data_IF_357020786284
#
_entry.id   IF_357020786284
#
_cell.length_a   1.000
_cell.length_b   1.000
_cell.length_c   1.000
_cell.angle_alpha   90.00
_cell.angle_beta   90.00
_cell.angle_gamma   90.00
#
_symmetry.space_group_name_H-M   'P 1'
#
loop_
_entity.id
_entity.type
_entity.pdbx_description
1 polymer ?
#
# COMPACT_ATOMS: atom_id res chain seq x y z
N UNK A 1 -3.68 -25.73 -11.38
CA UNK A 1 -3.87 -25.35 -9.92
C UNK A 1 -4.72 -23.97 -9.90
N UNK A 2 -6.66 -24.03 -10.25
CA UNK A 2 -6.56 -22.29 -9.53
C UNK A 2 -6.05 -21.68 -8.46
N UNK A 3 -5.60 -20.77 -8.69
CA UNK A 3 -5.31 -19.83 -7.46
C UNK A 3 -6.05 -18.95 -6.82
N UNK A 4 -6.78 -19.02 -5.74
CA UNK A 4 -7.53 -18.13 -5.15
C UNK A 4 -7.04 -16.41 -5.23
N UNK A 5 -8.00 -16.03 -5.91
CA UNK A 5 -7.53 -14.40 -5.67
C UNK A 5 -7.39 -13.95 -4.02
N UNK A 6 -5.99 -13.74 -4.05
CA UNK A 6 -5.30 -13.17 -2.45
C UNK A 6 -5.93 -11.72 -2.68
N UNK A 7 -5.69 -11.49 -1.34
CA UNK A 7 -6.18 -9.72 -0.97
C UNK A 7 -5.00 -9.64 0.18
N UNK A 8 -4.08 -8.79 -0.33
CA UNK A 8 -2.67 -8.45 0.87
C UNK A 8 -2.90 -7.29 1.52
N UNK A 9 -3.58 -7.66 2.89
CA UNK A 9 -4.25 -6.62 3.94
C UNK A 9 -3.10 -5.62 4.51
N UNK A 10 -2.48 -5.87 4.06
CA UNK A 10 -0.84 -4.76 4.95
C UNK A 10 -0.02 -5.02 3.91
N UNK A 11 0.59 -3.77 3.36
CA UNK A 11 1.50 -3.62 2.60
C UNK A 11 2.27 -2.37 2.81
N UNK A 12 3.64 -1.68 2.54
CA UNK A 12 4.16 -0.33 2.62
C UNK A 12 4.94 -0.22 1.11
N UNK A 13 3.86 -0.01 0.49
CA UNK A 13 4.28 0.09 -1.17
C UNK A 13 4.48 1.69 -0.85
N UNK A 14 4.47 2.69 -0.30
CA UNK A 14 4.42 4.03 -0.32
C UNK A 14 6.14 4.38 0.38
N UNK A 15 6.75 3.00 0.43
CA UNK A 15 8.08 3.05 1.26
C UNK A 15 9.33 3.22 -0.32
N UNK A 16 10.27 3.81 0.65
CA UNK A 16 11.27 4.64 -0.51
C UNK A 16 11.75 3.19 -1.39
N UNK A 17 12.07 2.32 -0.96
CA UNK A 17 12.64 1.18 -1.09
C UNK A 17 11.94 0.12 -2.43
N UNK A 18 10.77 0.56 -2.19
CA UNK A 18 9.98 0.57 -4.14
C UNK A 18 10.23 0.92 -4.96
N UNK A 19 10.52 2.39 -4.91
CA UNK A 19 10.38 3.96 -6.39
C UNK A 19 11.54 2.96 -7.30
N UNK A 20 12.30 2.48 -7.42
CA UNK A 20 12.59 1.75 -8.54
C UNK A 20 12.52 0.84 -9.42
N UNK A 21 11.38 0.19 -8.39
CA UNK A 21 10.45 -1.14 -9.02
C UNK A 21 9.10 -1.09 -8.82
N UNK A 22 8.27 -0.25 -7.69
CA UNK A 22 7.18 -0.17 -7.29
C UNK A 22 5.71 -0.97 -8.47
N UNK A 23 6.05 -0.56 -9.87
CA UNK A 23 5.18 -0.90 -10.71
C UNK A 23 5.43 -2.24 -10.73
N UNK A 24 6.76 -2.46 -11.29
CA UNK A 24 7.07 -4.21 -11.73
C UNK A 24 6.61 -5.31 -10.10
N UNK A 25 6.63 -4.57 -9.16
CA UNK A 25 6.61 -5.20 -7.55
C UNK A 25 5.05 -5.55 -8.11
N UNK A 26 4.05 -4.54 -8.21
CA UNK A 26 2.50 -4.87 -8.35
C UNK A 26 2.42 -5.90 -9.49
N UNK A 27 2.46 -5.30 -10.58
CA UNK A 27 2.35 -6.43 -12.08
C UNK A 27 3.15 -7.80 -11.36
N UNK A 28 3.88 -8.25 -10.49
CA UNK A 28 4.14 -9.29 -10.09
C UNK A 28 3.50 -10.21 -9.26
N UNK A 29 2.88 -9.05 -8.08
CA UNK A 29 2.13 -9.11 -7.23
C UNK A 29 1.04 -10.07 -7.40
N UNK A 30 0.51 -9.75 -8.73
CA UNK A 30 -0.73 -9.78 -9.41
C UNK A 30 -0.71 -11.13 -10.09
N UNK A 31 0.22 -10.92 -10.85
CA UNK A 31 0.56 -12.25 -11.49
C UNK A 31 0.18 -13.51 -11.03
N UNK A 32 0.80 -13.64 -9.44
CA UNK A 32 1.12 -14.40 -8.59
C UNK A 32 -0.20 -14.54 -7.85
N UNK A 33 -1.49 -14.06 -8.24
CA UNK A 33 -2.83 -14.47 -7.67
C UNK A 33 -2.96 -13.35 -6.55
N UNK A 34 -1.93 -12.09 -6.22
CA UNK A 34 -2.50 -11.24 -5.04
C UNK A 34 -3.10 -10.19 -6.08
N UNK A 35 -4.41 -9.93 -6.23
CA UNK A 35 -5.54 -9.43 -7.42
C UNK A 35 -5.52 -7.86 -6.46
N UNK A 36 -5.51 -7.66 -5.15
CA UNK A 36 -5.95 -6.39 -4.38
C UNK A 36 -4.89 -6.34 -3.34
N UNK A 37 -4.07 -5.39 -3.20
CA UNK A 37 -3.38 -5.06 -1.62
C UNK A 37 -3.80 -3.84 -0.88
N UNK A 38 -4.14 -3.55 -0.05
CA UNK A 38 -3.96 -2.44 1.21
C UNK A 38 -2.47 -1.97 1.58
N UNK A 39 -2.42 -0.79 0.54
CA UNK A 39 -1.28 -0.02 1.72
C UNK A 39 -1.44 0.93 2.42
N UNK A 40 -0.22 1.18 3.58
CA UNK A 40 -0.79 1.49 4.91
C UNK A 40 -0.03 2.84 5.09
N UNK A 41 -0.80 4.17 4.84
CA UNK A 41 -0.63 5.25 5.64
C UNK A 41 -0.18 5.10 7.24
N UNK A 42 1.21 5.70 7.67
CA UNK A 42 1.04 5.52 8.98
C UNK A 42 1.65 6.94 10.01
N UNK A 43 1.64 8.10 9.02
CA UNK A 43 1.56 9.20 9.04
C UNK A 43 0.63 10.47 7.63
N UNK A 44 0.50 11.52 8.36
CA UNK A 44 -0.13 12.59 7.45
C UNK A 44 0.88 12.27 5.56
N UNK A 45 1.85 12.19 5.75
CA UNK A 45 2.92 12.05 4.28
C UNK A 45 2.45 10.78 3.61
N UNK A 46 2.56 9.52 4.52
CA UNK A 46 2.76 7.99 4.03
C UNK A 46 1.19 7.87 3.55
N UNK A 47 0.53 8.55 4.35
CA UNK A 47 -1.09 8.17 3.83
C UNK A 47 -1.44 9.33 2.81
N UNK A 48 -1.29 10.47 2.62
CA UNK A 48 -1.40 11.23 1.26
C UNK A 48 -0.25 10.10 0.05
N UNK A 49 0.80 9.94 0.31
CA UNK A 49 1.69 9.14 -1.04
C UNK A 49 0.37 7.56 -1.19
N UNK A 50 0.17 6.80 0.08
CA UNK A 50 -0.94 5.62 0.19
C UNK A 50 -1.76 6.13 -0.66
N UNK A 51 -2.75 7.12 -0.39
CA UNK A 51 -4.15 7.76 -1.45
C UNK A 51 -3.72 7.42 -2.61
N UNK A 52 -2.42 8.40 -3.24
CA UNK A 52 -2.04 8.46 -4.57
C UNK A 52 -1.47 7.26 -5.30
N UNK A 53 -0.93 5.92 -4.90
CA UNK A 53 -0.88 4.93 -5.35
C UNK A 53 -2.19 4.29 -5.27
N UNK A 54 -2.78 4.31 -4.40
CA UNK A 54 -4.37 3.59 -4.80
C UNK A 54 -4.95 4.48 -6.50
N UNK A 55 -5.09 5.37 -5.95
CA UNK A 55 -5.61 6.22 -7.43
C UNK A 55 -4.70 6.07 -8.54
N UNK A 56 -3.10 5.78 -8.54
CA UNK A 56 -2.83 5.39 -9.88
C UNK A 56 -2.88 3.74 -10.43
N UNK A 57 -3.02 2.81 -9.23
CA UNK A 57 -2.72 1.56 -9.91
C UNK A 57 -4.14 0.97 -9.29
N UNK A 58 -4.70 0.47 -10.39
CA UNK A 58 -5.97 -0.56 -9.96
C UNK A 58 -5.89 -1.64 -8.96
N UNK A 59 -6.53 -2.29 -8.33
CA UNK A 59 -6.19 -2.95 -7.24
C UNK A 59 -5.85 -2.77 -5.67
N UNK A 60 -4.94 -1.95 -5.93
CA UNK A 60 -4.56 -0.97 -4.73
C UNK A 60 -5.99 0.05 -3.97
N UNK A 61 -5.24 -0.59 -3.00
CA UNK A 61 -6.62 0.60 -2.03
C UNK A 61 -5.51 1.01 -1.07
N UNK A 62 -6.06 2.07 -0.44
CA UNK A 62 -5.03 3.09 0.75
C UNK A 62 -6.03 3.13 1.93
N UNK A 63 -5.11 2.70 3.40
CA UNK A 63 -5.54 2.85 4.85
C UNK A 63 -4.32 4.19 5.35
N UNK A 64 -5.18 5.32 5.59
CA UNK A 64 -4.68 6.41 6.18
C UNK A 64 -4.73 6.32 7.66
N UNK A 65 -3.97 7.10 8.57
CA UNK A 65 -3.87 6.96 9.98
C UNK A 65 -2.35 7.33 10.69
N UNK A 66 -2.50 7.01 12.34
CA UNK A 66 -1.30 7.50 12.54
C UNK A 66 -0.77 6.33 13.60
N UNK A 67 0.32 6.04 12.92
CA UNK A 67 1.17 4.64 13.88
C UNK A 67 1.22 5.03 15.22
N UNK A 68 1.24 4.17 15.98
CA UNK A 68 1.13 4.39 17.84
C UNK A 68 2.63 5.16 18.19
N UNK A 69 3.76 4.83 17.31
CA UNK A 69 5.07 5.54 17.90
C UNK A 69 4.80 7.19 17.28
N UNK A 70 4.19 7.47 16.50
CA UNK A 70 3.95 8.73 16.07
C UNK A 70 2.73 9.41 17.00
N UNK A 71 2.59 9.26 17.74
CA UNK A 71 0.72 9.73 18.59
C UNK A 71 1.52 10.60 19.45
N UNK A 72 2.27 11.16 19.50
CA UNK A 72 2.46 11.80 19.89
C UNK A 72 2.89 13.68 19.41
N UNK A 73 2.68 13.05 17.64
CA UNK A 73 2.72 14.40 16.63
C UNK A 73 1.67 14.37 15.86
N UNK A 74 0.36 13.62 17.11
CA UNK A 74 -1.15 13.52 16.20
C UNK A 74 -1.44 14.74 16.80
N UNK A 75 -2.16 15.62 15.68
CA UNK A 75 -2.98 16.99 15.88
C UNK A 75 -4.49 16.76 15.15
N UNK A 76 -5.65 16.64 16.20
CA UNK A 76 -6.88 17.14 15.70
C UNK A 76 -7.52 17.97 15.68
#
# INVERSE_FOLDING_TARGET
METLPMFDSHAHLDMSEFDADRGSTIERAKAAGVDKILTVGIDTESSLAALALAKQYPGLYAAAGCHPHNSSDFTT
#
